data_IF_795376879752
#
_entry.id   IF_795376879752
#
_cell.length_a   1.000
_cell.length_b   1.000
_cell.length_c   1.000
_cell.angle_alpha   90.00
_cell.angle_beta   90.00
_cell.angle_gamma   90.00
#
_symmetry.space_group_name_H-M   'P 1'
#
loop_
_entity.id
_entity.type
_entity.pdbx_description
1 polymer ?
#
# COMPACT_ATOMS: atom_id res chain seq x y z
N UNK A 1 -14.48 -17.70 21.73
CA UNK A 1 -13.88 -19.06 21.52
C UNK A 1 -12.01 -18.84 20.75
N UNK A 2 -10.91 -19.64 21.15
CA UNK A 2 -9.91 -19.19 20.79
C UNK A 2 -9.71 -19.99 19.10
N UNK A 3 -8.70 -19.24 18.15
CA UNK A 3 -9.13 -19.44 17.02
C UNK A 3 -7.57 -20.77 16.91
N UNK A 4 -8.01 -21.05 15.31
CA UNK A 4 -6.69 -22.46 15.25
C UNK A 4 -5.50 -21.22 14.40
N UNK A 5 -4.48 -21.95 15.31
CA UNK A 5 -3.50 -21.25 14.33
C UNK A 5 -2.93 -21.46 12.67
N UNK A 6 -3.04 -20.43 11.89
CA UNK A 6 -2.51 -20.46 10.45
C UNK A 6 -1.37 -21.01 10.22
N UNK A 7 -0.83 -22.02 9.68
CA UNK A 7 0.54 -22.32 9.03
C UNK A 7 0.58 -22.08 7.69
N UNK A 8 1.28 -20.89 7.83
CA UNK A 8 1.40 -20.13 6.30
C UNK A 8 1.88 -20.45 4.95
N UNK A 9 2.81 -21.81 5.10
CA UNK A 9 3.01 -22.54 3.71
C UNK A 9 2.18 -23.53 2.95
N UNK A 10 1.45 -23.95 4.63
CA UNK A 10 0.12 -24.70 4.45
C UNK A 10 -0.89 -23.83 3.57
N UNK A 11 -1.27 -22.60 4.27
CA UNK A 11 -2.33 -21.60 3.41
C UNK A 11 -1.73 -21.31 2.46
N UNK A 12 -0.71 -20.83 1.47
CA UNK A 12 -0.13 -20.62 0.65
C UNK A 12 -0.75 -21.64 -0.89
N UNK A 13 -0.17 -23.05 -0.05
CA UNK A 13 -0.30 -24.06 -0.80
C UNK A 13 -1.84 -23.97 -1.65
N UNK A 14 -2.63 -23.96 -0.15
CA UNK A 14 -4.39 -23.59 -0.65
C UNK A 14 -4.45 -22.96 -1.56
N UNK A 15 -4.65 -21.52 -0.84
CA UNK A 15 -4.69 -20.00 -1.09
C UNK A 15 -4.04 -19.13 -2.07
N UNK A 16 -3.02 -19.35 -2.44
CA UNK A 16 -2.05 -18.43 -3.43
C UNK A 16 -2.64 -18.00 -4.21
N UNK A 17 -4.20 -18.76 -4.95
CA UNK A 17 -4.60 -17.74 -6.05
C UNK A 17 -5.62 -16.91 -5.80
N UNK A 18 -5.85 -16.24 -4.31
CA UNK A 18 -6.38 -15.34 -3.63
C UNK A 18 -5.52 -14.08 -3.71
N UNK A 19 -4.07 -14.29 -4.34
CA UNK A 19 -3.31 -13.34 -3.88
C UNK A 19 -2.86 -13.13 -5.14
N UNK A 20 -3.68 -12.91 -6.41
CA UNK A 20 -3.12 -12.36 -7.83
C UNK A 20 -4.50 -11.43 -7.91
N UNK A 21 -4.22 -10.42 -8.95
CA UNK A 21 -4.81 -9.27 -9.63
C UNK A 21 -6.22 -9.58 -9.60
N UNK A 22 -7.32 -8.92 -9.14
CA UNK A 22 -7.45 -7.64 -8.87
C UNK A 22 -7.35 -7.41 -7.58
N UNK A 23 -7.68 -8.68 -6.57
CA UNK A 23 -7.57 -8.53 -5.58
C UNK A 23 -6.67 -9.29 -4.71
N UNK A 24 -5.33 -8.28 -4.57
CA UNK A 24 -3.86 -9.64 -4.41
C UNK A 24 -3.65 -9.38 -2.39
N UNK A 25 -4.66 -9.50 -1.81
CA UNK A 25 -4.45 -9.76 -0.45
C UNK A 25 -5.95 -10.14 0.41
N UNK A 26 -5.30 -11.12 1.01
CA UNK A 26 -6.31 -11.53 2.19
C UNK A 26 -6.26 -11.45 3.30
N UNK A 27 -7.36 -11.23 4.13
CA UNK A 27 -7.77 -10.82 5.47
C UNK A 27 -7.26 -12.02 6.05
N UNK A 28 -6.46 -12.57 7.08
CA UNK A 28 -6.62 -14.03 7.96
C UNK A 28 -7.31 -13.43 9.46
N UNK A 29 -7.23 -12.03 10.08
CA UNK A 29 -7.75 -11.86 10.93
C UNK A 29 -8.52 -10.78 10.97
N UNK A 30 -9.31 -10.16 11.78
CA UNK A 30 -9.71 -8.89 11.44
C UNK A 30 -10.66 -8.37 13.44
N UNK A 31 -9.81 -8.20 13.78
CA UNK A 31 -10.60 -8.21 15.72
C UNK A 31 -9.73 -6.76 15.78
N UNK A 32 -8.98 -6.99 17.19
CA UNK A 32 -7.64 -5.86 17.76
C UNK A 32 -6.98 -5.71 16.74
N UNK A 33 -6.29 -6.94 15.74
CA UNK A 33 -5.85 -6.10 14.68
C UNK A 33 -6.02 -6.92 12.98
N UNK A 34 -5.66 -6.34 12.75
CA UNK A 34 -6.25 -6.84 11.15
C UNK A 34 -4.96 -7.13 10.49
N UNK A 35 -4.86 -8.34 10.15
CA UNK A 35 -3.44 -9.78 9.69
C UNK A 35 -3.53 -9.34 8.08
N UNK A 36 -3.15 -9.43 7.44
CA UNK A 36 -2.93 -9.48 5.89
C UNK A 36 -2.16 -10.41 5.02
N UNK A 37 -2.40 -11.32 4.23
CA UNK A 37 -1.34 -11.68 3.61
C UNK A 37 -1.26 -11.06 2.05
N UNK A 38 -0.46 -10.81 1.55
CA UNK A 38 -0.57 -9.88 0.65
C UNK A 38 0.69 -10.66 -0.45
N UNK A 39 0.22 -10.65 -1.99
CA UNK A 39 0.85 -11.16 -2.78
C UNK A 39 0.82 -9.76 -3.85
N UNK A 40 1.18 -10.31 -5.23
CA UNK A 40 1.49 -9.42 -6.41
C UNK A 40 1.68 -9.82 -7.58
N UNK A 41 1.51 -9.53 -8.91
CA UNK A 41 1.97 -7.80 -8.90
C UNK A 41 0.83 -7.27 -8.38
N UNK A 42 1.21 -5.88 -7.87
CA UNK A 42 0.12 -4.53 -7.50
C UNK A 42 1.11 -3.02 -7.70
N UNK A 43 0.95 -2.38 -8.27
CA UNK A 43 1.73 -1.03 -7.82
C UNK A 43 0.30 0.01 -8.30
N UNK A 44 0.32 1.38 -7.66
CA UNK A 44 -0.80 2.35 -7.43
C UNK A 44 0.40 3.63 -7.25
N UNK A 45 -0.67 4.64 -7.37
CA UNK A 45 0.03 6.20 -7.52
C UNK A 45 -0.36 6.60 -6.00
N UNK A 46 -0.79 6.29 -4.99
CA UNK A 46 -2.18 6.50 -4.12
C UNK A 46 -0.49 6.03 -2.61
N UNK A 47 -0.23 6.85 -1.84
CA UNK A 47 0.24 7.07 -0.99
C UNK A 47 -0.34 7.25 0.54
N UNK A 48 -0.81 6.17 1.18
CA UNK A 48 -1.49 5.78 2.20
C UNK A 48 -1.11 6.41 3.27
N UNK A 49 -1.68 7.51 4.53
CA UNK A 49 -1.33 7.93 5.67
C UNK A 49 -2.10 7.59 6.77
N UNK A 50 -1.83 6.84 7.11
CA UNK A 50 -2.32 5.70 8.45
C UNK A 50 -1.66 6.52 9.68
N UNK A 51 -2.61 7.15 10.71
CA UNK A 51 -2.12 7.45 11.98
C UNK A 51 -1.28 6.09 12.99
N UNK A 52 -1.42 5.19 12.59
CA UNK A 52 -1.27 4.02 13.16
C UNK A 52 0.11 3.35 12.47
N UNK A 53 0.69 2.97 13.45
CA UNK A 53 1.84 2.35 12.85
C UNK A 53 1.46 0.84 12.08
N UNK A 54 2.05 0.22 10.83
CA UNK A 54 2.39 -0.44 10.00
C UNK A 54 3.82 -1.17 10.09
N UNK A 55 3.24 -2.64 10.32
CA UNK A 55 4.40 -3.92 10.21
C UNK A 55 4.10 -4.68 9.04
N UNK A 56 5.15 -5.21 8.65
CA UNK A 56 5.70 -5.75 7.37
C UNK A 56 6.38 -7.28 7.49
N UNK A 57 6.48 -8.32 6.97
CA UNK A 57 6.99 -9.07 7.17
C UNK A 57 7.08 -9.73 5.65
N UNK A 58 8.14 -9.43 4.82
CA UNK A 58 8.31 -10.09 3.50
C UNK A 58 8.34 -11.81 3.43
N UNK A 59 7.41 -12.59 3.46
CA UNK A 59 7.83 -14.32 3.65
C UNK A 59 8.64 -14.48 2.47
N UNK A 60 7.94 -14.16 0.94
CA UNK A 60 8.68 -14.61 -0.33
C UNK A 60 8.84 -13.29 -1.17
N UNK A 61 10.25 -13.24 -1.95
CA UNK A 61 10.36 -12.32 -2.97
C UNK A 61 10.84 -11.01 -1.79
N UNK A 62 10.90 -10.24 -2.59
CA UNK A 62 11.31 -8.86 -2.20
C UNK A 62 10.09 -7.39 -2.46
N UNK A 63 9.87 -6.71 -1.91
CA UNK A 63 8.75 -5.37 -2.33
C UNK A 63 9.34 -4.06 -2.27
N UNK A 64 8.77 -3.10 -2.71
CA UNK A 64 9.20 -2.01 -2.64
C UNK A 64 8.28 -1.17 -1.93
N UNK A 65 8.76 -0.31 -0.75
CA UNK A 65 7.58 0.59 0.00
C UNK A 65 8.32 2.16 -0.22
N UNK A 66 7.20 2.81 -1.26
CA UNK A 66 8.16 4.27 -1.78
C UNK A 66 7.40 4.75 0.00
N UNK A 67 8.11 5.72 0.26
CA UNK A 67 7.53 6.65 1.17
C UNK A 67 8.31 7.79 1.20
N UNK A 68 7.48 8.93 2.11
CA UNK A 68 7.51 10.86 2.25
C UNK A 68 8.36 10.40 3.87
N UNK A 69 9.90 10.54 3.87
CA UNK A 69 10.41 10.75 4.94
C UNK A 69 10.89 12.45 5.45
N UNK A 70 10.11 13.11 6.38
CA UNK A 70 11.12 14.45 6.56
C UNK A 70 10.89 15.13 5.14
N UNK A 71 9.89 14.96 4.46
CA UNK A 71 9.53 15.99 2.92
C UNK A 71 10.51 15.22 2.05
N UNK A 72 11.11 13.69 2.27
CA UNK A 72 12.19 13.26 1.25
C UNK A 72 11.74 11.69 0.72
N UNK A 73 11.36 11.88 -0.39
CA UNK A 73 10.93 10.48 -1.26
C UNK A 73 12.10 9.62 -1.29
N UNK A 74 12.23 8.25 -0.74
CA UNK A 74 12.60 7.62 -0.37
C UNK A 74 12.00 5.85 -0.90
N UNK A 75 12.45 5.09 -1.72
CA UNK A 75 12.23 3.74 -2.05
C UNK A 75 13.02 2.42 -1.41
N UNK A 76 12.19 2.03 -0.31
CA UNK A 76 12.71 1.14 0.50
C UNK A 76 12.22 -0.03 0.69
N UNK A 77 13.55 -1.14 -0.40
CA UNK A 77 13.31 -2.61 -0.73
C UNK A 77 13.39 -3.09 0.65
N UNK A 78 12.08 -3.73 0.92
CA UNK A 78 11.61 -5.14 1.94
C UNK A 78 12.50 -6.48 1.37
N UNK A 79 13.06 -7.14 1.34
CA UNK A 79 13.28 -7.98 1.18
C UNK A 79 13.10 -9.28 1.33
N UNK A 80 13.27 -10.39 1.14
CA UNK A 80 12.81 -12.17 1.55
C UNK A 80 13.35 -12.01 3.00
N UNK A 81 12.92 -12.45 3.82
CA UNK A 81 12.91 -12.59 5.20
C UNK A 81 12.97 -11.31 6.24
N UNK A 82 13.33 -10.16 5.70
CA UNK A 82 13.02 -8.61 6.61
C UNK A 82 11.72 -8.17 6.91
N UNK A 83 11.95 -7.87 8.12
CA UNK A 83 10.65 -7.24 8.48
C UNK A 83 11.00 -5.69 8.75
N UNK A 84 9.83 -5.07 8.61
CA UNK A 84 9.72 -3.70 8.94
C UNK A 84 8.65 -3.02 9.64
N UNK A 85 8.67 -2.19 10.98
CA UNK A 85 7.65 -1.41 11.16
C UNK A 85 8.04 -0.01 10.93
N UNK A 86 6.74 0.49 9.84
CA UNK A 86 6.54 1.86 9.59
C UNK A 86 5.72 2.58 10.49
N UNK A 87 6.41 3.58 11.08
CA UNK A 87 5.90 4.45 12.00
C UNK A 87 4.38 4.99 11.54
N UNK A 88 3.68 5.48 12.14
CA UNK A 88 2.03 6.18 12.00
C UNK A 88 2.54 7.13 11.42
N UNK A 89 1.70 8.19 10.70
CA UNK A 89 1.53 9.06 9.74
C UNK A 89 2.51 8.99 8.63
N UNK A 90 3.31 8.42 8.17
CA UNK A 90 4.41 8.47 7.37
C UNK A 90 3.42 8.09 6.14
N UNK A 91 3.34 8.61 5.13
CA UNK A 91 3.24 8.21 3.31
C UNK A 91 3.81 7.01 2.70
N UNK A 92 3.41 6.22 2.77
CA UNK A 92 3.94 5.27 1.97
C UNK A 92 2.90 4.55 1.00
N UNK A 93 3.56 4.05 -0.50
CA UNK A 93 2.68 3.12 -1.24
C UNK A 93 3.49 2.13 -1.32
N UNK A 94 2.94 1.16 -0.96
CA UNK A 94 3.38 -0.43 -1.10
C UNK A 94 3.14 -1.02 -2.74
N UNK A 95 4.29 -1.10 -3.27
CA UNK A 95 4.80 -1.90 -4.41
C UNK A 95 4.93 -3.20 -4.21
N UNK A 96 4.27 -4.41 -4.80
CA UNK A 96 4.47 -5.83 -4.56
C UNK A 96 4.73 -6.41 -6.13
N UNK A 97 5.64 -7.12 -6.19
CA UNK A 97 6.23 -8.04 -7.39
C UNK A 97 5.62 -9.23 -7.61
N UNK A 98 5.36 -9.79 -9.06
CA UNK A 98 5.00 -10.72 -9.35
C UNK A 98 5.34 -12.12 -8.50
N UNK A 99 4.35 -13.36 -7.90
CA UNK A 99 5.13 -14.30 -6.93
C UNK A 99 6.00 -13.77 -5.33
N UNK A 100 5.58 -12.45 -5.32
CA UNK A 100 6.05 -12.40 -4.11
C UNK A 100 4.50 -12.57 -2.78
N UNK A 101 5.09 -13.19 -1.51
CA UNK A 101 4.29 -12.98 -0.74
C UNK A 101 4.96 -12.35 0.36
N UNK A 102 3.89 -11.59 1.21
CA UNK A 102 3.98 -10.37 2.54
C UNK A 102 3.37 -10.89 3.43
N UNK A 103 3.31 -10.30 4.20
CA UNK A 103 2.33 -10.41 5.76
C UNK A 103 2.49 -8.84 6.10
N UNK A 104 1.34 -8.29 6.38
CA UNK A 104 0.96 -6.80 7.04
C UNK A 104 -0.08 -6.72 7.84
N UNK A 105 0.49 -6.07 9.10
CA UNK A 105 -0.59 -6.38 10.40
C UNK A 105 -0.88 -4.83 10.94
N UNK A 106 -1.97 -4.72 10.71
CA UNK A 106 -2.28 -3.37 11.44
C UNK A 106 -3.19 -3.23 12.73
N UNK A 107 -2.69 -2.48 13.88
CA UNK A 107 -4.20 -2.16 14.41
C UNK A 107 -5.22 -1.62 13.99
N UNK A 108 -6.38 -1.79 14.66
CA UNK A 108 -7.90 -1.45 14.59
C UNK A 108 -7.49 -0.06 15.15
N UNK A 109 -8.18 0.90 14.06
CA UNK A 109 -7.67 2.51 14.30
C UNK A 109 -8.69 2.75 15.41
N UNK A 110 -7.74 3.46 16.14
CA UNK A 110 -8.15 4.35 18.04
C UNK A 110 -9.61 5.39 17.24
N UNK A 111 -10.28 5.11 18.43
CA UNK A 111 -11.18 6.36 17.93
C UNK A 111 -10.84 7.62 17.75
N UNK A 112 -11.50 8.06 16.82
CA UNK A 112 -11.45 9.54 15.99
C UNK A 112 -9.50 9.70 15.44
N UNK A 113 -9.71 8.98 14.72
CA UNK A 113 -8.40 8.67 13.59
C UNK A 113 -9.07 8.91 12.53
N UNK A 114 -7.82 9.47 11.70
CA UNK A 114 -8.21 9.77 10.19
C UNK A 114 -6.79 9.29 9.39
N UNK A 115 -7.67 8.55 8.37
CA UNK A 115 -6.80 8.28 7.23
C UNK A 115 -7.03 8.87 6.21
N UNK A 116 -5.49 8.81 5.62
CA UNK A 116 -5.69 10.09 4.16
C UNK A 116 -4.75 9.19 3.05
N UNK A 117 -5.81 9.30 1.94
CA UNK A 117 -4.65 9.09 0.62
C UNK A 117 -4.44 10.32 0.26
N UNK A 118 -3.01 10.34 -0.73
CA UNK A 118 -2.45 11.01 -0.89
C UNK A 118 -1.97 10.97 -2.42
N UNK A 119 -2.13 12.02 -3.30
CA UNK A 119 -1.38 11.69 -4.56
C UNK A 119 -0.53 12.63 -4.74
N UNK A 120 0.84 12.40 -5.33
CA UNK A 120 1.97 13.48 -5.40
C UNK A 120 2.25 13.50 -6.72
N UNK A 121 3.26 14.57 -7.39
CA UNK A 121 3.21 15.02 -8.78
C UNK A 121 3.83 14.64 -8.96
N UNK A 122 4.20 13.22 -10.39
CA UNK A 122 5.46 12.51 -10.84
C UNK A 122 6.29 12.94 -11.76
N UNK A 123 6.23 14.50 -12.26
CA UNK A 123 6.50 15.55 -12.70
C UNK A 123 7.96 15.85 -12.54
N UNK A 124 9.08 15.23 -13.08
CA UNK A 124 10.33 15.37 -12.54
C UNK A 124 11.01 16.07 -11.31
N UNK A 125 10.98 16.52 -10.34
CA UNK A 125 11.61 17.22 -9.11
C UNK A 125 10.11 17.48 -8.80
N UNK A 126 9.17 17.82 -8.96
CA UNK A 126 7.38 18.49 -8.30
C UNK A 126 7.67 18.05 -7.46
N UNK A 127 7.14 17.10 -6.80
CA UNK A 127 6.34 16.66 -5.92
C UNK A 127 5.85 17.36 -4.89
N UNK A 128 5.05 17.89 -5.65
CA UNK A 128 3.52 18.68 -4.96
C UNK A 128 2.30 17.67 -5.01
N UNK A 129 2.21 17.86 -3.93
CA UNK A 129 0.78 17.20 -3.19
C UNK A 129 -0.49 17.61 -4.46
N UNK A 130 -0.79 16.82 -5.21
CA UNK A 130 -1.80 17.00 -6.18
C UNK A 130 -3.07 16.99 -5.60
N UNK A 131 -3.60 16.15 -5.36
CA UNK A 131 -4.62 15.76 -4.26
C UNK A 131 -4.65 14.48 -3.10
N UNK A 132 -5.38 14.85 -1.91
CA UNK A 132 -5.80 14.05 -0.48
C UNK A 132 -7.44 14.05 -0.13
N UNK A 133 -7.70 12.89 0.11
CA UNK A 133 -8.91 12.49 0.47
C UNK A 133 -8.52 12.02 1.90
N UNK A 134 -9.42 12.62 2.62
CA UNK A 134 -9.19 11.89 4.48
C UNK A 134 -10.38 11.66 4.74
N UNK A 135 -10.67 10.22 5.42
CA UNK A 135 -11.57 9.53 5.59
C UNK A 135 -11.44 8.54 7.04
N UNK A 136 -12.44 8.58 7.90
CA UNK A 136 -12.47 7.41 8.74
C UNK A 136 -12.72 6.52 8.37
N UNK A 137 -11.60 5.34 8.71
CA UNK A 137 -11.15 3.99 8.18
C UNK A 137 -12.67 2.89 9.11
N UNK A 138 -13.64 2.17 8.67
CA UNK A 138 -14.25 1.33 8.94
C UNK A 138 -14.11 0.30 8.35
N UNK A 139 -14.23 0.65 6.64
CA UNK A 139 -13.57 -0.58 5.90
C UNK A 139 -12.94 -0.05 4.64
N UNK A 140 -11.12 -0.07 5.05
CA UNK A 140 -10.53 0.26 4.34
C UNK A 140 -10.26 -0.37 2.76
N UNK A 141 -10.72 -1.40 3.03
CA UNK A 141 -11.08 -2.02 1.42
C UNK A 141 -11.65 -1.87 0.07
N UNK A 142 -12.73 -1.32 1.06
CA UNK A 142 -13.83 -0.48 0.00
C UNK A 142 -13.43 0.67 -0.08
N UNK A 143 -13.20 1.70 1.26
CA UNK A 143 -12.85 3.35 1.44
C UNK A 143 -11.75 3.66 0.50
N UNK A 144 -10.75 2.84 0.49
CA UNK A 144 -9.48 2.82 -0.55
C UNK A 144 -9.70 2.66 -1.75
N UNK A 145 -10.44 1.88 -2.47
CA UNK A 145 -10.99 1.68 -3.57
C UNK A 145 -11.95 2.60 -4.43
N UNK A 146 -13.01 2.96 -3.23
CA UNK A 146 -13.70 4.29 -3.88
C UNK A 146 -12.60 5.75 -4.50
N UNK A 147 -12.21 6.17 -3.12
CA UNK A 147 -10.89 7.03 -3.32
C UNK A 147 -10.38 6.95 -4.48
N UNK A 148 -9.82 6.22 -4.86
CA UNK A 148 -8.74 5.99 -5.98
C UNK A 148 -9.92 6.25 -7.67
N UNK A 149 -10.37 5.42 -7.15
CA UNK A 149 -11.89 5.53 -8.48
C UNK A 149 -12.36 7.10 -9.02
N UNK A 150 -12.24 7.19 -7.54
CA UNK A 150 -12.86 9.28 -7.67
C UNK A 150 -11.50 10.29 -8.57
N UNK A 151 -10.41 9.87 -7.90
CA UNK A 151 -9.25 10.25 -8.04
C UNK A 151 -8.89 10.07 -9.57
N UNK A 152 -8.84 8.39 -10.40
CA UNK A 152 -8.83 8.11 -11.65
C UNK A 152 -10.04 8.80 -12.45
N UNK A 153 -11.41 9.30 -12.32
CA UNK A 153 -12.78 9.76 -12.69
C UNK A 153 -12.36 11.00 -12.84
N UNK A 154 -11.78 12.00 -11.87
CA UNK A 154 -11.72 13.00 -12.28
C UNK A 154 -10.04 13.96 -12.65
N UNK A 155 -9.99 14.57 -14.18
CA UNK A 155 -8.87 15.20 -14.22
C UNK A 155 -8.60 16.68 -13.28
N UNK A 156 -9.53 17.23 -12.80
CA UNK A 156 -9.53 18.14 -12.22
C UNK A 156 -8.44 17.75 -11.11
N UNK A 157 -8.92 16.39 -10.14
CA UNK A 157 -8.65 15.92 -9.03
C UNK A 157 -7.10 15.84 -9.64
N UNK A 158 -6.65 15.51 -10.72
CA UNK A 158 -5.58 14.72 -11.00
C UNK A 158 -4.63 15.68 -11.40
N UNK A 159 -5.19 17.03 -11.72
CA UNK A 159 -3.89 18.00 -11.78
C UNK A 159 -3.46 18.83 -11.09
N UNK A 160 -1.95 18.70 -11.60
CA UNK A 160 -0.71 19.35 -10.51
C UNK A 160 -1.33 20.78 -10.12
N UNK A 161 -1.75 21.32 -8.97
CA UNK A 161 -1.35 22.72 -9.10
C UNK A 161 -0.01 23.73 -9.41
N UNK A 162 0.89 22.94 -8.83
CA UNK A 162 2.15 23.94 -9.33
C UNK A 162 2.60 23.73 -10.42
N UNK A 163 2.44 22.99 -10.94
CA UNK A 163 3.18 22.68 -12.51
C UNK A 163 2.06 22.70 -13.64
N UNK A 164 0.71 22.20 -13.44
CA UNK A 164 0.09 21.67 -14.36
C UNK A 164 -0.14 20.08 -14.91
N UNK A 165 0.90 19.78 -14.58
CA UNK A 165 0.95 18.39 -14.71
C UNK A 165 -0.18 17.46 -14.53
N UNK A 166 -1.05 16.28 -15.45
CA UNK A 166 -1.94 15.56 -15.21
C UNK A 166 -0.95 14.50 -14.32
N UNK A 167 -1.49 14.25 -13.21
CA UNK A 167 -0.96 12.99 -12.18
C UNK A 167 -1.47 11.78 -12.85
N UNK A 168 -0.77 11.02 -13.01
CA UNK A 168 -0.78 8.95 -13.37
C UNK A 168 -1.55 8.60 -11.97
N UNK A 169 -2.96 8.14 -12.32
CA UNK A 169 -3.51 6.96 -11.45
C UNK A 169 -2.81 5.64 -11.27
N UNK A 170 -1.97 5.21 -12.14
CA UNK A 170 -1.26 4.23 -12.40
C UNK A 170 0.29 4.90 -12.47
N UNK A 171 0.47 3.81 -12.26
CA UNK A 171 2.50 4.01 -12.46
C UNK A 171 2.89 3.51 -14.06
N UNK A 172 3.41 4.54 -14.45
CA UNK A 172 3.73 4.38 -16.19
C UNK A 172 4.33 3.33 -15.97
N UNK A 173 4.22 2.33 -17.26
CA UNK A 173 5.05 1.24 -17.63
C UNK A 173 6.84 1.13 -17.37
N UNK A 174 7.88 0.24 -16.93
CA UNK A 174 9.10 0.39 -16.54
C UNK A 174 9.20 1.69 -15.80
N UNK A 175 8.74 2.41 -15.10
CA UNK A 175 8.86 3.24 -14.01
C UNK A 175 9.52 3.07 -12.93
N UNK A 176 8.73 1.43 -12.57
CA UNK A 176 9.45 1.05 -10.92
C UNK A 176 10.37 0.06 -12.02
N UNK A 177 11.91 -0.50 -11.39
CA UNK A 177 13.19 -1.18 -10.82
C UNK A 177 11.99 -2.76 -10.20
N UNK A 178 12.34 -4.22 -10.58
CA UNK A 178 12.09 -4.99 -9.60
C UNK A 178 13.09 -5.28 -9.34
N UNK A 179 13.54 -5.01 -7.62
CA UNK A 179 14.58 -5.74 -7.16
C UNK A 179 14.55 -7.28 -6.39
N UNK A 180 13.90 -8.08 -7.46
CA UNK A 180 13.83 -9.74 -7.53
C UNK A 180 14.71 -9.98 -8.78
N UNK A 181 15.14 -9.17 -9.60
CA UNK A 181 15.42 -9.56 -10.74
C UNK A 181 17.07 -9.16 -11.32
N UNK A 182 17.90 -8.47 -9.60
CA UNK A 182 19.01 -8.31 -9.97
C UNK A 182 19.82 -9.25 -9.23
#
# INVERSE_FOLDING_TARGET
MLSVPVNLPKWLAENSHLLKPPVNNYCVYNEDFTVMIVGGPNARTDYHINQTPEWFYQYKGSMLLKVVDDGKFQDLVIREGDMFLLPGNTPHNPVRFADTVGVVIEQRRPENTIDRMRWYCQEGDCEAVVHEAAFHCTDLGTQIKAAIEQFMASEEKRKCGKCGTLANSVPKPGSIKDPNLE
#
